data_IF_444053221613
#
_entry.id   IF_444053221613
#
_cell.length_a   1.000
_cell.length_b   1.000
_cell.length_c   1.000
_cell.angle_alpha   90.00
_cell.angle_beta   90.00
_cell.angle_gamma   90.00
#
_symmetry.space_group_name_H-M   'P 1'
#
loop_
_entity.id
_entity.type
_entity.pdbx_description
1 polymer ?
#
# COMPACT_ATOMS: atom_id res chain seq x y z
N UNK A 1 -14.84 -13.16 11.04
CA UNK A 1 -14.62 -12.76 8.71
C UNK A 1 -13.39 -12.46 8.74
N UNK A 2 -12.74 -13.43 8.38
CA UNK A 2 -11.21 -13.20 7.63
C UNK A 2 -11.38 -12.42 6.34
N UNK A 3 -10.80 -11.25 6.05
CA UNK A 3 -10.94 -10.40 4.89
C UNK A 3 -9.79 -11.33 4.42
N UNK A 4 -10.02 -12.28 3.15
CA UNK A 4 -9.12 -12.22 2.08
C UNK A 4 -7.90 -11.36 1.90
N UNK A 5 -6.27 -11.45 2.11
CA UNK A 5 -5.42 -10.36 1.82
C UNK A 5 -5.20 -10.57 0.29
N UNK A 6 -5.92 -9.67 -0.67
CA UNK A 6 -5.45 -9.54 -1.89
C UNK A 6 -3.78 -8.74 -1.98
N UNK A 7 -2.94 -10.20 -2.79
CA UNK A 7 -1.42 -9.80 -2.90
C UNK A 7 -1.03 -7.89 -2.60
N UNK A 8 -0.89 -7.54 -1.45
CA UNK A 8 -0.71 -5.89 -1.49
C UNK A 8 1.25 -5.97 -1.87
N UNK A 9 1.48 -4.84 -2.94
CA UNK A 9 2.96 -4.70 -2.74
C UNK A 9 3.19 -3.09 -2.27
N UNK A 10 4.51 -3.05 -1.70
CA UNK A 10 4.86 -1.84 -0.87
C UNK A 10 6.32 -1.18 -1.66
N UNK A 11 6.16 -0.52 -2.44
CA UNK A 11 7.51 -0.14 -3.53
C UNK A 11 7.55 1.16 -2.70
N UNK A 12 9.34 0.97 -2.21
CA UNK A 12 10.10 1.99 -2.10
C UNK A 12 10.80 2.98 -3.06
N UNK A 13 10.12 3.79 -3.25
CA UNK A 13 9.87 5.12 -4.40
C UNK A 13 11.03 5.62 -4.21
N UNK A 14 11.00 6.54 -2.78
CA UNK A 14 12.52 7.47 -2.06
C UNK A 14 12.26 6.86 -0.43
N UNK A 15 13.27 6.90 -0.19
CA UNK A 15 13.61 7.02 1.64
C UNK A 15 14.75 8.48 1.48
N UNK A 16 14.64 8.47 3.15
CA UNK A 16 15.34 9.50 3.84
C UNK A 16 15.85 9.00 5.08
N UNK A 17 17.43 8.59 5.54
CA UNK A 17 17.23 8.59 6.71
C UNK A 17 17.93 9.46 7.25
N UNK A 18 17.57 9.98 8.56
CA UNK A 18 17.91 10.91 9.56
C UNK A 18 18.09 10.23 11.00
N UNK A 19 19.67 10.12 10.89
CA UNK A 19 19.85 9.17 12.06
C UNK A 19 19.18 7.99 12.57
N UNK A 20 18.37 7.36 13.69
CA UNK A 20 17.57 6.49 13.94
C UNK A 20 15.94 6.73 13.33
N UNK A 21 16.07 7.82 11.93
CA UNK A 21 14.59 7.51 11.66
C UNK A 21 15.07 7.50 10.19
N UNK A 22 13.50 6.69 9.58
CA UNK A 22 13.89 6.35 8.16
C UNK A 22 11.88 7.17 7.74
N UNK A 23 12.38 7.72 6.75
CA UNK A 23 10.86 8.41 5.91
C UNK A 23 11.08 7.85 4.49
N UNK A 24 9.35 7.60 4.71
CA UNK A 24 9.38 6.88 3.45
C UNK A 24 8.16 7.00 2.23
N UNK A 25 8.68 7.22 0.80
CA UNK A 25 7.42 7.53 0.07
C UNK A 25 6.77 6.09 -0.62
N UNK A 26 5.54 5.55 0.07
CA UNK A 26 5.22 4.34 -0.25
C UNK A 26 3.53 4.42 -1.05
N UNK A 27 3.75 4.15 -2.07
CA UNK A 27 2.84 3.71 -2.83
C UNK A 27 2.29 1.92 -2.52
N UNK A 28 1.11 1.90 -2.00
CA UNK A 28 0.35 1.14 -1.71
C UNK A 28 -0.43 0.52 -2.73
N UNK A 29 -0.16 -0.79 -3.26
CA UNK A 29 -0.31 -1.06 -4.59
C UNK A 29 -1.36 -2.29 -4.48
N UNK A 30 -2.28 -2.80 -5.32
CA UNK A 30 -3.23 -3.96 -5.81
C UNK A 30 -2.77 -3.86 -7.21
N UNK A 31 -2.62 -5.07 -7.91
CA UNK A 31 -2.31 -5.76 -8.82
C UNK A 31 -3.67 -5.12 -9.30
N UNK A 32 -3.97 -4.60 -10.70
CA UNK A 32 -5.14 -4.87 -11.48
C UNK A 32 -5.40 -6.23 -11.33
N UNK A 33 -6.78 -6.53 -10.80
CA UNK A 33 -7.51 -7.94 -11.33
C UNK A 33 -7.79 -8.15 -13.00
N UNK A 34 -8.28 -7.29 -13.75
CA UNK A 34 -8.81 -7.64 -15.08
C UNK A 34 -7.50 -7.61 -15.90
N UNK A 35 -6.45 -6.79 -15.56
CA UNK A 35 -5.41 -7.19 -16.75
C UNK A 35 -3.96 -7.53 -15.55
N UNK A 36 -3.44 -9.06 -16.27
CA UNK A 36 -2.13 -8.63 -15.12
C UNK A 36 -1.08 -7.49 -15.81
N UNK A 37 -0.96 -6.99 -16.76
CA UNK A 37 -0.30 -6.19 -17.24
C UNK A 37 -0.86 -4.68 -17.46
N UNK A 38 -2.01 -4.14 -16.78
CA UNK A 38 -3.01 -3.46 -16.40
C UNK A 38 -2.10 -2.18 -15.06
N UNK A 39 -2.12 -1.43 -15.36
CA UNK A 39 -1.68 -0.41 -14.23
C UNK A 39 -2.39 -0.71 -12.41
N UNK A 40 -1.36 -0.91 -11.20
CA UNK A 40 -1.92 -1.30 -10.17
C UNK A 40 -3.15 -0.06 -9.95
N UNK A 41 -3.73 -0.50 -8.81
CA UNK A 41 -4.66 0.26 -7.76
C UNK A 41 -3.72 0.54 -6.64
N UNK A 42 -3.42 1.88 -6.59
CA UNK A 42 -2.71 2.83 -5.68
C UNK A 42 -2.78 3.55 -4.77
N UNK A 43 -2.84 3.88 -3.73
CA UNK A 43 -2.61 5.03 -3.09
C UNK A 43 -1.23 5.11 -2.57
N UNK A 44 -0.74 6.45 -1.91
CA UNK A 44 0.25 6.89 -1.50
C UNK A 44 0.22 7.13 0.21
N UNK A 45 0.59 6.16 1.08
CA UNK A 45 1.36 6.79 2.26
C UNK A 45 2.81 7.24 2.37
N UNK A 46 2.88 8.36 3.29
CA UNK A 46 4.23 8.77 3.92
C UNK A 46 4.35 7.82 5.27
N UNK A 47 5.75 7.08 5.08
CA UNK A 47 5.93 6.20 6.23
C UNK A 47 6.96 6.82 6.95
N UNK A 48 6.89 6.78 8.43
CA UNK A 48 7.79 7.10 9.46
C UNK A 48 8.06 6.17 10.72
N UNK A 49 9.46 6.02 10.71
CA UNK A 49 9.76 4.43 11.05
C UNK A 49 11.09 5.19 12.09
N UNK A 50 10.52 4.64 13.52
CA UNK A 50 11.87 4.89 14.40
C UNK A 50 12.47 3.38 14.67
N UNK A 51 14.12 3.47 14.84
CA UNK A 51 15.01 2.27 15.09
C UNK A 51 15.09 2.31 16.49
N UNK A 52 15.20 1.25 16.96
CA UNK A 52 15.43 0.62 18.44
C UNK A 52 16.90 0.24 18.81
N UNK A 53 17.47 -0.02 17.70
CA UNK A 53 19.23 -0.43 17.55
C UNK A 53 19.01 -1.88 17.27
N UNK A 54 19.75 -2.84 17.04
CA UNK A 54 19.57 -4.23 17.09
C UNK A 54 18.74 -5.09 16.30
N UNK A 55 18.25 -4.09 14.92
CA UNK A 55 17.51 -4.88 13.69
C UNK A 55 15.84 -4.30 14.06
N UNK A 56 15.68 -4.06 15.36
CA UNK A 56 14.60 -3.68 15.81
C UNK A 56 13.77 -2.07 15.52
N UNK A 57 12.63 -2.31 15.22
CA UNK A 57 12.12 -0.87 14.91
C UNK A 57 10.50 -0.70 16.42
N UNK A 58 10.57 0.69 16.59
CA UNK A 58 10.15 1.03 18.24
C UNK A 58 8.68 1.71 17.80
N UNK A 59 8.94 2.11 16.68
CA UNK A 59 7.80 3.16 15.90
C UNK A 59 7.18 3.40 14.85
N UNK A 60 6.47 3.09 14.23
CA UNK A 60 5.86 3.47 12.84
C UNK A 60 4.33 4.40 12.81
N UNK A 61 4.43 5.06 12.15
CA UNK A 61 3.65 6.57 11.49
C UNK A 61 3.19 6.26 9.98
N UNK A 62 1.29 5.65 9.66
CA UNK A 62 1.60 6.29 8.05
C UNK A 62 0.39 7.43 7.80
N UNK A 63 1.51 8.10 7.37
CA UNK A 63 0.32 9.45 6.71
C UNK A 63 -0.15 9.30 5.76
N UNK A 64 -1.19 8.87 5.49
CA UNK A 64 -1.83 9.34 4.06
C UNK A 64 -3.82 9.75 4.10
N UNK A 65 -4.07 9.88 2.71
CA UNK A 65 -5.06 10.65 2.62
C UNK A 65 -6.59 9.14 2.47
N UNK A 66 -6.76 9.54 3.62
CA UNK A 66 -8.18 8.48 3.86
C UNK A 66 -9.10 8.44 2.85
N UNK A 67 -9.67 9.47 2.36
CA UNK A 67 -10.75 9.89 1.13
C UNK A 67 -10.44 8.54 0.00
N UNK A 68 -8.94 9.28 -0.50
CA UNK A 68 -8.34 8.59 -1.76
C UNK A 68 -7.81 6.97 -1.59
N UNK A 69 -7.54 6.45 -0.02
CA UNK A 69 -7.71 4.99 0.41
C UNK A 69 -9.02 4.45 -0.22
N UNK A 70 -9.88 4.80 0.51
CA UNK A 70 -11.36 4.80 0.27
C UNK A 70 -11.61 4.41 -1.02
N UNK A 71 -11.21 5.30 -1.25
CA UNK A 71 -12.15 5.73 -3.30
C UNK A 71 -11.32 4.62 -4.06
N UNK A 72 -9.70 4.74 -4.05
CA UNK A 72 -8.98 3.53 -4.18
C UNK A 72 -9.26 2.25 -4.22
N UNK A 73 -9.74 1.53 -2.69
CA UNK A 73 -9.95 0.41 -2.74
C UNK A 73 -11.36 -0.41 -3.23
N UNK A 74 -12.49 0.90 -2.95
CA UNK A 74 -14.05 1.06 -3.67
C UNK A 74 -13.84 0.77 -5.24
N UNK A 75 -12.86 1.04 -6.42
CA UNK A 75 -12.63 0.79 -7.48
C UNK A 75 -11.60 -0.20 -7.71
N UNK A 76 -10.91 -1.06 -6.70
CA UNK A 76 -10.21 -2.01 -6.83
C UNK A 76 -11.59 -3.37 -6.72
N UNK A 77 -12.52 -3.19 -5.86
CA UNK A 77 -13.42 -4.29 -5.31
C UNK A 77 -14.05 -4.24 -6.58
N UNK A 78 -14.54 -3.25 -6.87
CA UNK A 78 -15.72 -2.87 -8.55
C UNK A 78 -15.04 -4.31 -9.66
N UNK A 79 -13.81 -3.84 -9.88
CA UNK A 79 -12.97 -4.16 -10.81
C UNK A 79 -12.56 -5.59 -10.63
N UNK A 80 -12.63 -6.08 -9.27
CA UNK A 80 -12.11 -7.55 -8.74
C UNK A 80 -13.83 -8.09 -9.04
N UNK A 81 -15.12 -7.42 -8.76
CA UNK A 81 -16.18 -8.33 -9.13
C UNK A 81 -16.73 -8.26 -10.67
N UNK A 82 -16.49 -7.54 -11.45
CA UNK A 82 -16.07 -7.43 -12.42
C UNK A 82 -15.89 -8.60 -13.47
N UNK A 83 -14.30 -8.55 -13.04
CA UNK A 83 -13.29 -9.87 -13.81
C UNK A 83 -13.58 -11.18 -13.45
N UNK A 84 -14.45 -11.31 -11.87
CA UNK A 84 -15.29 -12.36 -11.75
C UNK A 84 -16.26 -12.68 -12.49
N UNK A 85 -17.00 -12.11 -12.89
CA UNK A 85 -18.28 -12.40 -13.53
C UNK A 85 -17.85 -13.04 -15.25
N UNK A 86 -16.82 -12.84 -15.62
CA UNK A 86 -16.45 -13.28 -16.96
C UNK A 86 -15.68 -14.86 -16.85
N UNK A 87 -15.60 -15.55 -15.76
CA UNK A 87 -14.75 -16.72 -15.62
C UNK A 87 -15.95 -17.52 -15.56
#
# INVERSE_FOLDING_TARGET
>A
MQGQVTEMSFVFEFSMIDNDRVKLYVPNRSANPADSFGEPYQFVALALLHYAGQGQWCYEEDIYNAEESKRIHARFAEAKSAGSAVG
#
